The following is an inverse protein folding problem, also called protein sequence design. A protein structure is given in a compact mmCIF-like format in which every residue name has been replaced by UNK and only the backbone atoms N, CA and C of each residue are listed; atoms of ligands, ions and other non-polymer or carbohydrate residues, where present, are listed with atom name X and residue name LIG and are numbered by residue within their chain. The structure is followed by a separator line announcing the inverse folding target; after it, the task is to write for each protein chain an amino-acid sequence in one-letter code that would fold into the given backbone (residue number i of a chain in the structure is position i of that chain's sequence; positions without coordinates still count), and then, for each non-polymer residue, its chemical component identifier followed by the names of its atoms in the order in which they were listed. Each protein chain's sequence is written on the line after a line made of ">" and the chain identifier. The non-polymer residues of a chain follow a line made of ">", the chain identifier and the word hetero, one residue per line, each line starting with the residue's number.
data_IF_575739055307
#
_entry.id   IF_575739055307
#
_cell.length_a   1.000
_cell.length_b   1.000
_cell.length_c   1.000
_cell.angle_alpha   90.00
_cell.angle_beta   90.00
_cell.angle_gamma   90.00
#
_symmetry.space_group_name_H-M   'P 1'
#
loop_
_entity.id
_entity.type
_entity.pdbx_description
1 polymer ?
#
# COMPACT_ATOMS: atom_id res chain seq x y z
N UNK A 1 76.74 44.99 22.89
CA UNK A 1 75.54 44.32 22.80
C UNK A 1 74.43 43.88 21.92
N UNK A 2 74.37 42.83 21.16
CA UNK A 2 73.11 42.42 19.41
C UNK A 2 72.04 42.32 20.14
N UNK A 3 70.93 43.28 19.32
CA UNK A 3 69.53 42.87 19.68
C UNK A 3 69.75 41.64 18.28
N UNK A 4 69.12 40.86 18.94
CA UNK A 4 68.28 39.94 18.26
C UNK A 4 66.71 39.88 18.59
N UNK A 5 65.76 40.84 17.47
CA UNK A 5 64.48 40.17 17.48
C UNK A 5 64.09 38.89 16.73
N UNK A 6 63.38 38.04 17.20
CA UNK A 6 63.19 36.97 16.19
C UNK A 6 61.34 36.82 16.03
N UNK A 7 60.86 37.73 15.00
CA UNK A 7 59.69 37.58 15.19
C UNK A 7 59.03 36.55 14.28
N UNK A 8 57.71 35.96 14.61
CA UNK A 8 56.65 34.99 13.75
C UNK A 8 57.55 33.74 13.61
N UNK A 9 56.18 32.69 14.30
CA UNK A 9 55.27 32.14 13.05
C UNK A 9 53.87 31.88 14.42
N UNK A 10 53.08 33.07 14.10
CA UNK A 10 51.93 32.64 14.71
C UNK A 10 51.05 31.21 13.40
N UNK A 11 51.29 30.39 13.93
CA UNK A 11 50.26 29.11 12.86
C UNK A 11 48.74 29.79 13.12
N UNK A 12 48.71 30.50 11.30
CA UNK A 12 47.34 30.88 11.25
C UNK A 12 46.54 29.64 11.56
N UNK A 13 45.39 30.03 12.34
CA UNK A 13 44.59 28.77 12.89
C UNK A 13 43.30 28.97 11.68
N UNK A 14 43.31 29.90 10.42
CA UNK A 14 42.43 29.87 9.51
C UNK A 14 43.35 28.80 8.01
N UNK A 15 44.11 28.27 7.98
CA UNK A 15 44.71 27.77 7.28
C UNK A 15 43.59 26.03 7.01
N UNK A 16 42.92 26.28 6.21
CA UNK A 16 41.26 25.34 6.00
C UNK A 16 39.94 25.81 5.81
N UNK A 17 39.97 26.99 6.80
CA UNK A 17 38.30 27.58 6.68
C UNK A 17 38.13 28.50 5.35
N UNK A 18 36.80 27.89 5.34
CA UNK A 18 36.38 28.61 3.72
C UNK A 18 35.81 29.92 4.27
N UNK A 19 35.06 30.80 3.34
CA UNK A 19 34.17 32.26 4.09
C UNK A 19 33.39 31.64 4.99
N UNK A 20 32.82 31.06 5.11
CA UNK A 20 32.27 31.14 6.50
C UNK A 20 32.36 30.26 7.52
N UNK A 21 33.90 30.32 7.51
CA UNK A 21 34.81 30.24 8.48
C UNK A 21 34.57 28.77 9.59
N UNK A 22 33.94 27.72 8.89
CA UNK A 22 34.06 26.46 8.78
C UNK A 22 35.03 25.81 8.28
N UNK A 23 35.65 24.01 9.07
CA UNK A 23 36.74 23.54 8.64
C UNK A 23 35.78 22.52 7.56
N UNK A 24 36.30 22.23 6.40
CA UNK A 24 35.64 21.48 4.69
C UNK A 24 34.90 20.23 5.94
N UNK A 25 35.70 19.76 6.41
CA UNK A 25 35.00 18.60 7.23
C UNK A 25 33.30 18.92 8.12
N UNK A 26 33.39 19.90 8.79
CA UNK A 26 32.11 20.22 9.34
C UNK A 26 31.03 20.59 8.29
N UNK A 27 31.69 21.27 6.87
CA UNK A 27 30.40 21.14 5.96
C UNK A 27 29.93 20.10 5.14
N UNK A 28 31.06 19.24 4.93
CA UNK A 28 30.59 17.67 4.17
C UNK A 28 29.76 16.86 5.11
N UNK A 29 30.11 17.06 7.02
CA UNK A 29 29.22 16.57 7.45
C UNK A 29 27.70 17.32 7.36
N UNK A 30 27.66 18.41 7.61
CA UNK A 30 26.17 19.41 7.01
C UNK A 30 25.30 19.01 5.91
N UNK A 31 26.18 19.10 4.97
CA UNK A 31 26.03 18.49 4.02
C UNK A 31 25.61 17.34 3.26
N UNK A 32 25.87 16.24 3.99
CA UNK A 32 25.64 14.60 4.36
C UNK A 32 24.42 14.56 5.27
N UNK A 33 24.32 14.97 6.05
CA UNK A 33 23.16 14.65 7.08
C UNK A 33 21.93 16.13 6.41
N UNK A 34 22.18 16.72 5.59
CA UNK A 34 21.15 17.40 4.78
C UNK A 34 20.33 16.89 3.47
N UNK A 35 21.67 15.76 3.03
CA UNK A 35 20.62 15.16 2.37
C UNK A 35 20.17 13.80 2.76
N UNK A 36 20.62 13.06 3.71
CA UNK A 36 19.83 11.95 4.46
C UNK A 36 18.43 12.65 4.69
N UNK A 37 18.72 13.66 5.52
CA UNK A 37 17.25 14.02 5.86
C UNK A 37 16.24 14.54 4.76
N UNK A 38 16.75 14.89 3.42
CA UNK A 38 15.83 14.87 2.35
C UNK A 38 15.70 13.72 1.52
N UNK A 39 16.39 13.00 1.54
CA UNK A 39 16.01 11.48 1.04
C UNK A 39 14.88 10.68 2.25
N UNK A 40 15.22 10.81 3.39
CA UNK A 40 14.33 10.51 4.36
C UNK A 40 12.55 11.07 4.38
N UNK A 41 12.71 12.23 3.97
CA UNK A 41 11.26 13.38 3.46
C UNK A 41 11.13 12.56 2.19
N UNK A 42 11.88 11.94 1.39
CA UNK A 42 10.94 11.91 -0.26
C UNK A 42 10.43 10.28 0.47
N UNK A 43 11.25 9.47 0.84
CA UNK A 43 11.06 8.35 1.43
C UNK A 43 9.80 7.97 2.48
N UNK A 44 9.40 9.18 2.95
CA UNK A 44 8.14 9.23 3.47
C UNK A 44 7.34 9.50 3.24
N UNK A 45 7.68 10.61 2.27
CA UNK A 45 6.45 10.85 0.98
C UNK A 45 5.97 10.17 0.54
N UNK A 46 6.92 9.00 -0.44
CA UNK A 46 6.67 8.20 -0.97
C UNK A 46 5.55 6.83 -0.16
N UNK A 47 5.98 6.74 0.94
CA UNK A 47 4.94 5.54 2.04
C UNK A 47 3.67 6.19 2.43
N UNK A 48 3.50 7.41 2.68
CA UNK A 48 1.87 7.85 3.18
C UNK A 48 0.99 7.91 1.77
N UNK A 49 1.53 7.86 0.41
CA UNK A 49 1.14 8.30 -0.75
C UNK A 49 0.52 6.64 -0.89
N UNK A 50 2.28 5.90 -0.69
CA UNK A 50 0.91 4.77 -0.98
C UNK A 50 0.46 3.99 0.13
N UNK A 51 0.51 4.01 1.34
CA UNK A 51 -0.70 4.05 2.51
C UNK A 51 -1.99 4.44 2.52
N UNK A 52 -2.11 5.71 1.56
CA UNK A 52 -3.26 5.96 1.32
C UNK A 52 -3.85 5.51 -0.07
N UNK A 53 -3.16 4.90 -1.08
CA UNK A 53 -3.83 3.69 -2.39
C UNK A 53 -4.20 2.80 -1.52
N UNK A 54 -3.93 1.80 -0.68
CA UNK A 54 -4.02 0.98 0.38
C UNK A 54 -5.78 1.43 0.71
N UNK A 55 -5.59 2.29 1.95
CA UNK A 55 -6.69 2.93 2.39
C UNK A 55 -8.20 2.83 1.14
N UNK A 56 -7.66 3.41 -0.10
CA UNK A 56 -8.98 3.24 -1.18
C UNK A 56 -9.22 1.88 -1.75
N UNK A 57 -7.95 1.20 -1.48
CA UNK A 57 -8.54 -0.32 -1.81
C UNK A 57 -9.19 -0.83 -0.54
N UNK A 58 -8.80 -0.77 0.13
CA UNK A 58 -9.91 -1.35 1.25
C UNK A 58 -11.54 -0.52 1.77
N UNK A 59 -11.44 0.46 0.68
CA UNK A 59 -12.59 0.96 1.30
C UNK A 59 -13.51 0.52 -0.24
N UNK A 60 -12.90 0.20 -1.22
CA UNK A 60 -13.49 -0.32 -2.98
C UNK A 60 -14.13 -1.73 -1.78
N UNK A 61 -13.34 -2.19 -0.97
CA UNK A 61 -13.52 -3.72 -0.49
C UNK A 61 -14.44 -3.91 0.20
N UNK A 62 -14.88 -3.01 1.03
CA UNK A 62 -15.87 -2.81 1.72
C UNK A 62 -17.32 -2.13 1.39
N UNK A 63 -17.03 -1.54 -0.04
CA UNK A 63 -18.08 -1.33 -1.01
C UNK A 63 -18.93 -2.53 -1.81
N UNK A 64 -17.57 -3.19 -2.02
CA UNK A 64 -18.20 -4.62 -2.90
C UNK A 64 -18.77 -5.41 -1.79
N UNK A 65 -18.49 -5.37 -0.57
CA UNK A 65 -18.86 -6.42 0.48
C UNK A 65 -20.26 -5.95 0.17
N UNK A 66 -20.71 -4.53 0.89
CA UNK A 66 -21.82 -4.02 1.01
C UNK A 66 -22.88 -4.05 -0.31
N UNK A 67 -22.42 -3.74 -1.67
CA UNK A 67 -22.93 -4.66 -2.12
C UNK A 67 -23.25 -5.71 -2.49
N UNK A 68 -22.52 -6.72 -2.19
CA UNK A 68 -22.57 -8.39 -2.11
C UNK A 68 -23.92 -8.42 -1.09
N UNK A 69 -23.86 -7.93 0.27
CA UNK A 69 -24.80 -8.15 1.03
C UNK A 69 -26.51 -7.62 0.34
N UNK A 70 -26.44 -6.77 -0.48
CA UNK A 70 -27.51 -5.99 -0.74
C UNK A 70 -28.32 -6.89 -2.16
N UNK A 71 -27.27 -7.44 -2.70
CA UNK A 71 -27.73 -7.91 -3.70
C UNK A 71 -28.25 -9.67 -3.01
N UNK A 72 -27.56 -10.43 -1.91
CA UNK A 72 -28.17 -11.49 -0.92
C UNK A 72 -29.32 -10.94 -0.29
N UNK A 73 -29.92 -10.04 0.01
CA UNK A 73 -30.96 -9.28 0.58
C UNK A 73 -31.84 -9.72 -0.06
N UNK A 74 -31.89 -8.91 -1.15
CA UNK A 74 -32.91 -9.07 -2.67
C UNK A 74 -33.24 -10.29 -2.56
N UNK A 75 -31.96 -10.86 -3.31
CA UNK A 75 -32.13 -12.15 -3.71
C UNK A 75 -33.21 -13.03 -2.21
N UNK A 76 -32.80 -13.03 -1.00
CA UNK A 76 -33.60 -13.74 -0.18
C UNK A 76 -35.02 -13.09 0.06
N UNK A 77 -35.41 -12.14 -0.11
CA UNK A 77 -36.85 -11.39 -0.14
C UNK A 77 -37.37 -11.51 -1.03
N UNK A 78 -36.81 -11.62 -2.36
CA UNK A 78 -37.76 -12.37 -3.70
C UNK A 78 -38.16 -13.79 -3.70
N UNK A 79 -36.85 -14.43 -2.97
CA UNK A 79 -37.33 -15.71 -3.21
C UNK A 79 -38.70 -16.45 -1.75
N UNK A 80 -38.65 -15.92 -0.88
CA UNK A 80 -39.59 -16.05 0.09
C UNK A 80 -40.58 -15.60 -0.06
N UNK A 81 -41.05 -14.21 -1.15
CA UNK A 81 -42.16 -13.64 -1.94
C UNK A 81 -42.60 -14.93 -3.08
N UNK A 82 -41.72 -15.31 -3.92
CA UNK A 82 -42.11 -16.66 -4.51
C UNK A 82 -42.50 -17.89 -4.11
N UNK A 83 -41.96 -17.65 -3.07
CA UNK A 83 -41.97 -19.81 -1.78
C UNK A 83 -43.67 -19.68 -1.63
N UNK A 84 -44.07 -17.96 -0.71
CA UNK A 84 -45.48 -17.71 -0.31
C UNK A 84 -46.07 -17.54 -1.17
N UNK A 85 -46.14 -17.31 -2.79
CA UNK A 85 -46.91 -17.87 -3.68
C UNK A 85 -47.33 -19.20 -4.03
N UNK A 86 -46.98 -20.20 -3.49
CA UNK A 86 -46.91 -21.61 -3.69
C UNK A 86 -46.23 -21.51 -5.59
N UNK A 87 -45.22 -21.06 -5.90
CA UNK A 87 -44.87 -20.57 -7.34
C UNK A 87 -43.02 -21.31 -7.02
N UNK A 88 -42.56 -22.09 -6.27
CA UNK A 88 -41.38 -22.23 -6.54
C UNK A 88 -40.98 -23.40 -6.61
N UNK A 89 -40.32 -23.65 -7.74
CA UNK A 89 -39.36 -24.19 -8.44
C UNK A 89 -37.96 -24.03 -8.97
N UNK A 90 -37.59 -25.11 -10.32
CA UNK A 90 -35.59 -24.21 -10.25
C UNK A 90 -36.47 -23.58 -11.52
N UNK A 91 -37.50 -23.87 -12.50
CA UNK A 91 -37.20 -22.33 -13.21
C UNK A 91 -37.24 -21.03 -12.91
N UNK A 92 -38.29 -21.14 -11.81
CA UNK A 92 -38.32 -19.26 -11.19
C UNK A 92 -36.86 -19.33 -10.11
N UNK A 93 -36.63 -20.30 -9.80
CA UNK A 93 -35.25 -20.09 -9.28
C UNK A 93 -34.31 -19.25 -10.63
N UNK A 94 -34.13 -19.78 -11.26
CA UNK A 94 -33.53 -19.30 -12.64
C UNK A 94 -33.87 -17.80 -12.86
N UNK A 95 -35.20 -17.77 -12.95
CA UNK A 95 -35.69 -16.41 -13.59
C UNK A 95 -35.37 -15.41 -12.51
N UNK A 96 -35.26 -15.65 -11.03
CA UNK A 96 -35.04 -15.12 -9.54
C UNK A 96 -33.33 -14.59 -9.93
N UNK A 97 -32.26 -15.47 -10.72
CA UNK A 97 -30.77 -15.00 -10.95
C UNK A 97 -30.85 -14.07 -11.60
N UNK A 98 -31.35 -13.84 -12.69
CA UNK A 98 -31.81 -13.11 -13.57
C UNK A 98 -32.19 -11.55 -13.31
N UNK A 99 -33.43 -11.69 -12.70
CA UNK A 99 -34.20 -10.63 -12.34
C UNK A 99 -32.84 -9.60 -10.98
N UNK A 100 -32.18 -10.37 -10.68
CA UNK A 100 -31.39 -10.59 -9.44
C UNK A 100 -30.24 -9.35 -10.59
N UNK A 101 -29.91 -10.03 -11.30
CA UNK A 101 -28.91 -9.54 -12.06
C UNK A 101 -29.03 -8.22 -12.85
N UNK A 102 -30.69 -8.31 -13.57
CA UNK A 102 -30.78 -7.34 -14.62
C UNK A 102 -30.86 -6.07 -13.31
N UNK A 103 -31.37 -6.15 -12.12
CA UNK A 103 -31.77 -4.80 -11.44
C UNK A 103 -30.79 -4.44 -10.79
N UNK A 104 -29.50 -4.66 -10.25
CA UNK A 104 -28.51 -4.42 -10.32
C UNK A 104 -28.07 -3.66 -11.01
N UNK A 105 -27.46 -4.38 -12.29
CA UNK A 105 -26.70 -3.79 -13.51
C UNK A 105 -27.54 -2.88 -14.14
N UNK A 106 -28.93 -2.21 -13.84
CA UNK A 106 -29.77 -0.87 -13.92
C UNK A 106 -29.46 0.11 -13.03
N UNK A 107 -28.73 -0.36 -11.54
CA UNK A 107 -28.17 0.51 -10.86
C UNK A 107 -27.02 0.73 -10.99
N UNK A 108 -26.20 0.33 -11.88
CA UNK A 108 -25.26 0.55 -12.22
C UNK A 108 -23.66 -0.20 -11.06
N UNK A 109 -24.30 -1.01 -10.26
CA UNK A 109 -23.78 -1.72 -9.66
C UNK A 109 -22.98 -3.32 -9.80
N UNK A 110 -21.68 -3.43 -10.38
CA UNK A 110 -21.12 -4.82 -10.29
C UNK A 110 -20.01 -4.97 -9.19
N UNK A 111 -20.51 -5.66 -8.38
CA UNK A 111 -19.98 -6.29 -7.16
C UNK A 111 -18.40 -7.12 -7.35
N UNK A 112 -18.22 -7.89 -8.15
CA UNK A 112 -17.29 -8.29 -8.56
C UNK A 112 -15.87 -7.21 -9.77
N UNK A 113 -16.44 -6.71 -9.97
CA UNK A 113 -15.33 -5.44 -11.11
C UNK A 113 -15.26 -4.49 -10.00
N UNK A 114 -15.87 -4.32 -8.45
CA UNK A 114 -15.01 -3.56 -7.40
C UNK A 114 -14.67 -3.65 -6.86
N UNK A 115 -14.47 -4.98 -6.24
CA UNK A 115 -13.70 -6.47 -5.39
C UNK A 115 -12.55 -6.42 -6.36
N UNK A 116 -12.38 -6.50 -7.79
CA UNK A 116 -11.37 -6.46 -8.51
C UNK A 116 -10.14 -5.35 -8.45
N UNK A 117 -11.17 -4.24 -8.78
CA UNK A 117 -10.56 -3.03 -7.89
C UNK A 117 -9.54 -2.29 -7.19
N UNK A 118 -10.52 -3.15 -5.97
CA UNK A 118 -10.09 -2.97 -4.52
C UNK A 118 -8.77 -3.70 -4.50
N UNK A 119 -9.07 -5.10 -5.00
CA UNK A 119 -7.46 -5.61 -4.99
C UNK A 119 -6.68 -5.41 -5.53
N UNK A 120 -7.03 -4.98 -6.56
CA UNK A 120 -5.60 -4.19 -8.21
C UNK A 120 -5.15 -2.88 -7.29
N UNK A 121 -5.49 -1.98 -6.57
CA UNK A 121 -5.50 -1.18 -5.63
C UNK A 121 -4.60 -1.38 -4.15
N UNK A 122 -5.42 -2.41 -3.50
CA UNK A 122 -4.34 -2.88 -2.80
C UNK A 122 -2.93 -3.67 -2.84
N UNK A 123 -2.88 -4.44 -3.64
CA UNK A 123 -1.86 -4.86 -4.41
C UNK A 123 -0.86 -3.73 -4.75
N UNK A 124 -1.49 -2.86 -5.45
CA UNK A 124 -0.84 -1.98 -6.07
C UNK A 124 0.31 -0.97 -4.85
N UNK A 125 -0.73 -0.28 -4.08
CA UNK A 125 -0.01 0.22 -2.64
C UNK A 125 0.70 -0.75 -2.04
N UNK A 126 0.88 -2.31 -1.55
CA UNK A 126 1.76 -2.62 -1.58
C UNK A 126 3.24 -3.01 -1.82
N UNK A 127 2.94 -3.14 -3.45
CA UNK A 127 4.21 -3.11 -4.02
C UNK A 127 4.75 -1.92 -3.17
N UNK A 128 4.69 -0.84 -3.93
CA UNK A 128 5.43 0.12 -3.55
C UNK A 128 6.09 0.25 -2.11
N UNK A 129 5.44 -0.51 -0.95
CA UNK A 129 5.65 -0.01 0.49
C UNK A 129 6.48 -1.36 0.86
N UNK A 130 6.47 -2.18 0.40
CA UNK A 130 7.54 -3.30 0.26
C UNK A 130 9.18 -2.93 0.06
N UNK A 131 9.32 -2.31 -0.96
CA UNK A 131 10.82 -1.72 -0.91
C UNK A 131 11.05 -0.71 -0.05
N UNK A 132 9.90 0.42 0.11
CA UNK A 132 10.12 1.32 1.13
C UNK A 132 10.55 1.02 2.63
N UNK A 133 10.00 -0.31 3.22
CA UNK A 133 10.02 -1.11 4.21
C UNK A 133 11.25 -1.46 4.55
N UNK A 134 12.00 -2.08 3.11
CA UNK A 134 13.54 -3.07 3.00
C UNK A 134 14.59 -1.62 3.01
N UNK A 135 13.91 -0.58 2.55
CA UNK A 135 14.94 1.12 2.38
C UNK A 135 15.31 1.25 3.92
N UNK A 136 13.92 1.11 4.49
CA UNK A 136 14.18 1.56 6.21
C UNK A 136 15.33 1.02 7.25
N UNK A 137 14.92 -0.71 6.54
CA UNK A 137 15.62 -1.41 7.21
C UNK A 137 16.95 -1.40 6.96
N UNK A 138 17.72 -0.87 5.76
CA UNK A 138 18.63 -1.08 5.57
C UNK A 138 19.52 0.24 6.01
N UNK A 139 18.68 0.89 6.26
CA UNK A 139 19.01 2.73 6.82
C UNK A 139 19.22 3.18 8.07
N UNK A 140 18.96 1.80 8.80
CA UNK A 140 19.61 1.96 10.72
C UNK A 140 20.85 2.36 10.88
N UNK A 141 20.85 3.30 11.73
CA UNK A 141 22.49 3.62 11.95
C UNK A 141 23.00 2.77 13.21
N UNK A 142 24.27 2.29 12.79
CA UNK A 142 24.94 1.63 13.22
C UNK A 142 25.68 2.16 15.01
N UNK A 143 25.34 2.88 14.96
CA UNK A 143 25.37 3.88 16.55
C UNK A 143 24.48 3.96 17.61
N UNK A 144 23.56 3.44 17.59
CA UNK A 144 22.31 3.65 18.64
C UNK A 144 22.47 2.57 19.72
N UNK A 145 22.79 2.78 21.09
CA UNK A 145 23.57 1.95 22.34
C UNK A 145 22.52 0.78 21.73
N UNK A 146 23.40 -1.04 22.28
CA UNK A 146 23.59 -2.00 21.57
C UNK A 146 22.36 -2.71 22.01
N UNK A 147 21.66 -1.86 23.15
CA UNK A 147 20.17 -3.08 23.00
C UNK A 147 19.32 -1.94 22.48
N UNK A 148 19.11 -1.06 22.28
CA UNK A 148 17.66 -0.14 20.96
C UNK A 148 18.62 -0.39 19.72
N UNK A 149 19.78 -0.32 19.56
CA UNK A 149 19.80 -1.05 17.92
C UNK A 149 19.23 -2.45 17.58
N UNK A 150 19.24 -3.28 18.49
CA UNK A 150 18.98 -4.59 18.09
C UNK A 150 17.45 -4.36 18.30
N UNK A 151 16.57 -4.05 18.89
CA UNK A 151 15.38 -3.55 19.49
C UNK A 151 14.98 -3.06 17.69
N UNK A 152 15.06 -1.62 17.45
CA UNK A 152 14.54 -1.10 16.75
C UNK A 152 15.03 -1.89 15.13
N UNK A 153 16.27 -2.40 15.44
CA UNK A 153 16.16 -3.28 14.69
C UNK A 153 15.62 -4.45 13.83
N UNK A 154 15.24 -5.23 14.96
CA UNK A 154 14.11 -6.40 14.73
C UNK A 154 12.81 -5.45 14.33
N UNK A 155 12.10 -4.59 14.85
CA UNK A 155 10.98 -4.01 14.63
C UNK A 155 11.18 -3.68 13.54
N UNK A 156 12.08 -3.30 12.84
CA UNK A 156 11.94 -2.92 10.94
C UNK A 156 12.24 -4.47 10.15
N UNK A 157 12.81 -4.85 10.77
CA UNK A 157 12.73 -6.54 10.01
C UNK A 157 11.32 -7.14 9.70
N UNK A 158 10.83 -6.74 11.13
CA UNK A 158 9.19 -7.51 11.45
C UNK A 158 8.58 -6.99 10.44
N UNK A 159 8.48 -5.44 10.64
CA UNK A 159 7.69 -4.39 9.29
C UNK A 159 7.88 -5.10 8.38
N UNK A 160 8.92 -5.17 7.58
CA UNK A 160 9.51 -5.60 5.97
C UNK A 160 9.30 -7.02 6.03
N UNK A 161 9.47 -8.36 6.60
CA UNK A 161 8.66 -9.51 6.82
C UNK A 161 6.97 -9.49 6.32
N UNK A 162 6.50 -8.50 7.27
CA UNK A 162 5.27 -8.22 7.18
C UNK A 162 4.50 -8.07 6.26
N UNK A 163 5.16 -6.62 5.73
CA UNK A 163 5.08 -6.17 4.10
C UNK A 163 5.45 -6.89 2.75
N UNK A 164 5.92 -8.04 2.83
CA UNK A 164 6.12 -9.29 1.45
C UNK A 164 5.22 -10.16 2.34
N UNK A 165 4.70 -10.69 3.58
CA UNK A 165 3.62 -11.31 3.66
C UNK A 165 2.27 -10.90 2.92
N UNK A 166 2.21 -9.46 3.30
CA UNK A 166 0.59 -8.99 2.96
C UNK A 166 0.58 -8.65 1.25
N UNK A 167 1.93 -8.41 0.29
CA UNK A 167 2.22 -8.55 -0.62
C UNK A 167 1.51 -9.93 -1.68
N UNK A 168 2.57 -11.08 -0.80
CA UNK A 168 1.90 -12.16 -1.04
C UNK A 168 0.06 -12.44 -0.96
N UNK A 169 -0.37 -12.12 0.10
CA UNK A 169 -1.76 -12.43 0.20
C UNK A 169 -2.73 -11.34 -0.69
N UNK A 170 -2.44 -10.15 -0.83
CA UNK A 170 -3.21 -9.42 -1.83
C UNK A 170 -2.53 -9.67 -3.40
N UNK A 171 -1.72 -10.68 -3.68
CA UNK A 171 -1.44 -11.64 -5.09
C UNK A 171 -2.50 -12.47 -5.07
N UNK A 172 -2.93 -13.25 -4.04
CA UNK A 172 -3.75 -14.12 -3.69
C UNK A 172 -5.46 -13.77 -3.80
N UNK A 173 -5.24 -12.75 -3.39
CA UNK A 173 -7.03 -11.81 -3.04
C UNK A 173 -7.43 -11.58 -4.95
N UNK A 174 -6.01 -10.77 -5.27
CA UNK A 174 -6.21 -10.14 -6.91
C UNK A 174 -6.54 -11.54 -7.96
N UNK A 175 -5.52 -12.37 -7.57
CA UNK A 175 -5.96 -13.98 -8.61
C UNK A 175 -7.58 -14.53 -8.30
N UNK A 176 -8.11 -14.66 -6.78
CA UNK A 176 -9.17 -14.94 -6.63
C UNK A 176 -10.21 -13.80 -6.83
N UNK A 177 -10.53 -12.75 -6.99
CA UNK A 177 -11.81 -11.53 -6.76
C UNK A 177 -11.66 -12.05 -8.65
N UNK A 178 -10.25 -11.82 -9.15
CA UNK A 178 -10.54 -11.63 -11.08
C UNK A 178 -10.89 -13.04 -11.30
N UNK A 179 -10.72 -14.64 -10.63
CA UNK A 179 -11.71 -15.75 -11.38
C UNK A 179 -12.77 -15.68 -10.69
N UNK A 180 -13.80 -14.64 -9.99
CA UNK A 180 -14.97 -14.91 -9.43
C UNK A 180 -15.37 -14.01 -10.55
N UNK A 181 -14.87 -12.72 -10.94
CA UNK A 181 -15.57 -11.97 -11.93
C UNK A 181 -15.31 -12.82 -13.22
N UNK A 182 -14.46 -13.26 -13.73
CA UNK A 182 -14.39 -14.10 -14.98
C UNK A 182 -15.19 -14.98 -14.66
N UNK A 183 -15.56 -15.78 -14.37
CA UNK A 183 -16.81 -16.87 -14.07
C UNK A 183 -18.16 -16.50 -14.46
N UNK A 184 -18.22 -15.20 -13.60
CA UNK A 184 -19.42 -14.41 -14.17
C UNK A 184 -19.54 -13.50 -14.98
N UNK A 185 -18.45 -13.07 -15.57
CA UNK A 185 -18.77 -12.60 -16.83
C UNK A 185 -18.77 -13.50 -18.11
N UNK A 186 -18.41 -14.74 -17.67
CA UNK A 186 -18.22 -15.83 -18.94
C UNK A 186 -19.59 -16.47 -18.79
N UNK A 187 -20.30 -16.50 -17.71
CA UNK A 187 -21.46 -17.29 -17.61
C UNK A 187 -22.47 -17.04 -18.68
N UNK A 188 -22.85 -15.32 -18.92
CA UNK A 188 -23.70 -15.06 -20.10
C UNK A 188 -23.22 -15.28 -21.56
N UNK A 189 -22.18 -15.95 -22.11
CA UNK A 189 -21.40 -16.24 -23.36
C UNK A 189 -22.51 -17.48 -23.39
N UNK A 190 -22.40 -18.30 -22.52
CA UNK A 190 -22.80 -20.01 -22.92
C UNK A 190 -24.19 -20.38 -23.32
N UNK A 191 -25.34 -19.23 -22.66
CA UNK A 191 -26.37 -19.43 -22.57
C UNK A 191 -27.29 -18.64 -24.29
N UNK A 192 -26.37 -18.45 -25.44
CA UNK A 192 -27.00 -18.35 -26.57
C UNK A 192 -26.55 -19.67 -27.29
N UNK A 193 -27.76 -20.41 -28.09
CA UNK A 193 -27.04 -21.22 -29.11
C UNK A 193 -27.49 -23.01 -27.99
N UNK A 194 -28.77 -23.45 -27.93
CA UNK A 194 -29.10 -24.53 -27.95
C UNK A 194 -30.84 -24.84 -27.88
#
# INVERSE_FOLDING_TARGET
>A
MCHISHNKYKKDKNAGRNETGYSEETINKYNNYTLQDLQDIELLQTQWKAQLILVLGYLLEYTASVQGINILQFRIKRRNEIFQAGQYGDKEESELINEVADEFEDMGINVDATAVLAAQLELFGQTILTPIYWTKYQRLPHNLDTEDFLVTKSANKEIFIGAVLEEIAYIFNLIGTTALYRENSTGDTNNVDD
#
